data_IF_299409593604
#
_entry.id   IF_299409593604
#
_cell.length_a   1.000
_cell.length_b   1.000
_cell.length_c   1.000
_cell.angle_alpha   90.00
_cell.angle_beta   90.00
_cell.angle_gamma   90.00
#
_symmetry.space_group_name_H-M   'P 1'
#
loop_
_entity.id
_entity.type
_entity.pdbx_description
1 polymer ?
#
# COMPACT_ATOMS: atom_id res chain seq x y z
N UNK A 1 4.57 3.95 -22.01
CA UNK A 1 4.98 5.63 -21.62
C UNK A 1 5.99 5.69 -20.81
N UNK A 2 7.15 6.01 -20.71
CA UNK A 2 8.02 6.22 -19.39
C UNK A 2 7.14 7.35 -18.63
N UNK A 3 7.82 6.52 -16.80
CA UNK A 3 7.27 7.77 -16.21
C UNK A 3 7.76 8.56 -15.42
N UNK A 4 8.24 9.46 -15.33
CA UNK A 4 9.29 10.07 -14.41
C UNK A 4 9.13 10.39 -12.85
N UNK A 5 9.51 10.08 -11.93
CA UNK A 5 9.61 9.60 -10.40
C UNK A 5 11.18 10.34 -10.37
N UNK A 6 10.76 11.29 -9.25
CA UNK A 6 11.67 12.15 -8.95
C UNK A 6 12.70 12.77 -9.95
N UNK A 7 12.67 13.06 -11.03
CA UNK A 7 13.83 13.04 -12.04
C UNK A 7 14.28 11.92 -12.66
N UNK A 8 13.96 10.96 -12.28
CA UNK A 8 14.22 9.66 -12.89
C UNK A 8 13.24 9.26 -14.12
N UNK A 9 13.38 8.65 -15.31
CA UNK A 9 12.57 7.71 -15.75
C UNK A 9 12.61 6.51 -15.43
N UNK A 10 11.49 5.71 -15.38
CA UNK A 10 11.35 4.29 -15.28
C UNK A 10 10.30 3.90 -16.56
N UNK A 11 10.85 3.20 -16.61
CA UNK A 11 9.56 1.94 -17.98
C UNK A 11 8.58 1.95 -17.12
N UNK A 12 7.52 2.22 -18.25
CA UNK A 12 5.94 2.31 -17.74
C UNK A 12 5.78 0.60 -17.99
N UNK A 13 5.63 0.16 -16.48
CA UNK A 13 5.45 -1.26 -16.18
C UNK A 13 3.74 -1.33 -15.17
N UNK A 14 2.89 -1.78 -15.87
CA UNK A 14 1.64 -2.00 -14.71
C UNK A 14 1.47 -2.58 -13.63
N UNK A 15 0.68 -2.06 -12.82
CA UNK A 15 0.65 -2.39 -11.84
C UNK A 15 0.39 -3.76 -11.12
N UNK A 16 -0.33 -4.86 -12.32
CA UNK A 16 0.14 -5.92 -12.19
C UNK A 16 1.22 -6.55 -12.45
N UNK A 17 2.40 -6.36 -13.22
CA UNK A 17 3.79 -6.68 -13.04
C UNK A 17 4.48 -6.32 -12.18
N UNK A 18 4.01 -5.14 -11.65
CA UNK A 18 5.09 -4.83 -10.14
C UNK A 18 4.88 -5.24 -9.26
N UNK A 19 2.98 -6.05 -8.78
CA UNK A 19 3.06 -6.57 -7.58
C UNK A 19 4.01 -8.04 -7.86
N UNK A 20 3.78 -8.66 -8.90
CA UNK A 20 4.23 -10.01 -9.12
C UNK A 20 5.82 -9.82 -8.87
N UNK A 21 6.59 -8.98 -9.62
CA UNK A 21 7.68 -8.54 -9.34
C UNK A 21 8.37 -8.28 -7.89
N UNK A 22 7.46 -7.36 -6.78
CA UNK A 22 7.06 -7.22 -5.56
C UNK A 22 7.51 -8.26 -4.80
N UNK A 23 6.03 -9.41 -4.67
CA UNK A 23 6.51 -10.61 -4.37
C UNK A 23 7.24 -11.63 -4.37
N UNK A 24 7.58 -11.59 -5.84
CA UNK A 24 8.91 -12.44 -6.18
C UNK A 24 10.00 -11.53 -4.78
N UNK A 25 10.54 -10.73 -5.16
CA UNK A 25 11.56 -9.57 -4.19
C UNK A 25 11.41 -10.35 -3.05
N UNK A 26 9.71 -10.64 -2.38
CA UNK A 26 10.16 -10.87 -1.17
C UNK A 26 10.40 -12.16 -0.89
N UNK A 27 9.83 -13.76 -2.12
CA UNK A 27 10.62 -14.57 -1.47
C UNK A 27 11.72 -14.77 -1.84
N UNK A 28 12.71 -14.31 -2.70
CA UNK A 28 14.12 -14.43 -2.61
C UNK A 28 14.62 -13.89 -1.40
N UNK A 29 14.13 -13.15 -0.62
CA UNK A 29 15.03 -12.49 0.93
C UNK A 29 14.26 -13.30 1.84
N UNK A 30 13.53 -14.51 1.75
CA UNK A 30 12.94 -15.00 2.57
C UNK A 30 12.24 -14.59 3.49
N UNK A 31 11.26 -13.37 2.84
CA UNK A 31 9.97 -12.54 3.89
C UNK A 31 8.60 -13.12 3.83
N UNK A 32 8.39 -14.30 3.41
CA UNK A 32 7.00 -14.61 2.97
C UNK A 32 7.48 -15.79 4.07
N UNK A 33 7.71 -16.37 4.12
CA UNK A 33 8.09 -17.87 4.89
C UNK A 33 8.59 -17.71 6.01
N UNK A 34 9.65 -17.32 5.83
CA UNK A 34 11.15 -16.49 7.27
C UNK A 34 10.93 -15.55 8.13
N UNK A 35 9.26 -14.60 7.70
CA UNK A 35 8.70 -13.75 8.74
C UNK A 35 7.37 -13.91 9.41
N UNK A 36 6.68 -12.94 9.92
CA UNK A 36 5.63 -13.17 10.73
C UNK A 36 4.99 -11.81 9.94
N UNK A 37 3.68 -12.09 10.49
CA UNK A 37 2.38 -10.78 10.21
C UNK A 37 2.94 -9.40 11.12
N UNK A 38 3.40 -9.70 12.24
CA UNK A 38 3.74 -9.13 13.14
C UNK A 38 4.98 -8.38 12.79
N UNK A 39 6.06 -8.85 12.47
CA UNK A 39 7.46 -8.18 11.67
C UNK A 39 7.04 -7.09 10.71
N UNK A 40 5.68 -8.11 9.64
CA UNK A 40 5.91 -6.68 8.48
C UNK A 40 4.52 -5.80 8.99
N UNK A 41 3.95 -6.03 9.94
CA UNK A 41 3.35 -4.82 10.69
C UNK A 41 4.05 -3.71 11.42
N UNK A 42 5.09 -4.20 11.76
CA UNK A 42 6.08 -3.33 12.17
C UNK A 42 6.33 -2.44 11.25
N UNK A 43 6.65 -3.22 10.69
CA UNK A 43 7.67 -2.46 9.31
C UNK A 43 6.63 -1.42 8.58
N UNK A 44 5.32 -1.75 8.40
CA UNK A 44 4.15 -0.88 7.96
C UNK A 44 4.00 0.30 8.56
N UNK A 45 4.33 0.19 10.30
CA UNK A 45 4.12 1.10 10.78
C UNK A 45 5.23 2.32 10.65
N UNK A 46 6.60 1.60 10.82
CA UNK A 46 7.45 2.20 10.10
C UNK A 46 7.40 3.45 9.64
N UNK A 47 7.47 2.94 8.13
CA UNK A 47 6.50 3.00 6.50
C UNK A 47 5.56 4.46 7.15
N UNK A 48 4.91 4.09 7.70
CA UNK A 48 3.58 5.33 7.90
C UNK A 48 3.87 6.35 8.88
N UNK A 49 5.15 6.02 9.55
CA UNK A 49 5.56 7.21 10.61
C UNK A 49 6.81 7.94 9.45
N UNK A 50 7.39 7.40 8.46
CA UNK A 50 8.01 7.83 7.69
C UNK A 50 7.27 8.98 6.56
N UNK A 51 6.44 8.29 6.13
CA UNK A 51 5.14 9.06 5.41
C UNK A 51 4.64 10.16 6.02
N UNK A 52 4.35 10.35 7.45
CA UNK A 52 3.78 11.24 8.11
C UNK A 52 5.33 12.47 8.15
N UNK A 53 5.94 11.95 8.65
CA UNK A 53 6.99 12.90 8.63
C UNK A 53 7.52 13.41 6.74
N UNK A 54 7.50 13.22 6.29
CA UNK A 54 7.58 13.59 4.64
C UNK A 54 6.30 14.29 4.18
N UNK A 55 5.18 14.04 4.61
CA UNK A 55 4.25 14.94 4.73
C UNK A 55 4.52 16.15 5.06
N UNK A 56 4.76 16.30 6.58
CA UNK A 56 5.12 17.25 7.67
C UNK A 56 5.93 18.06 6.81
N UNK A 57 7.18 17.83 6.21
CA UNK A 57 8.22 18.47 5.50
C UNK A 57 7.71 18.95 4.17
N UNK A 58 6.55 18.81 3.70
CA UNK A 58 6.81 18.59 2.12
C UNK A 58 6.79 18.27 1.11
N UNK A 59 7.85 17.31 1.17
CA UNK A 59 8.96 16.46 0.31
C UNK A 59 7.79 15.35 -0.34
N UNK A 60 8.37 14.79 -1.27
CA UNK A 60 7.52 14.43 -2.45
C UNK A 60 7.83 12.82 -1.93
N UNK A 61 6.68 12.46 -1.61
CA UNK A 61 6.01 10.85 -0.83
C UNK A 61 5.50 9.36 -2.03
N UNK A 62 6.19 9.82 -3.00
CA UNK A 62 5.38 8.91 -3.60
C UNK A 62 6.29 7.53 -3.28
N UNK A 63 7.65 7.49 -2.78
CA UNK A 63 8.31 6.21 -2.50
C UNK A 63 7.71 5.85 -1.36
N UNK A 64 7.67 6.54 -0.45
CA UNK A 64 7.03 6.34 0.82
C UNK A 64 5.67 5.68 1.13
N UNK A 65 4.78 5.66 0.03
CA UNK A 65 3.34 5.48 -0.60
C UNK A 65 3.64 3.71 -0.97
N UNK A 66 4.74 3.78 -1.71
CA UNK A 66 5.15 2.66 -2.43
C UNK A 66 5.81 1.66 -1.51
N UNK A 67 6.41 1.94 -0.59
CA UNK A 67 6.81 1.18 0.42
C UNK A 67 6.17 0.43 1.41
N UNK A 68 5.08 1.11 1.85
CA UNK A 68 3.97 0.94 2.54
C UNK A 68 3.16 -0.41 1.52
N UNK A 69 2.55 -0.12 0.07
CA UNK A 69 2.26 -0.70 -0.36
C UNK A 69 3.13 -2.05 -0.49
N UNK A 70 4.36 -2.19 -0.85
CA UNK A 70 5.59 -3.36 -0.73
C UNK A 70 5.00 -4.29 0.75
N UNK A 71 4.70 -3.57 1.70
CA UNK A 71 4.68 -4.48 2.73
C UNK A 71 4.00 -4.64 2.92
N UNK A 72 2.21 -4.11 2.31
CA UNK A 72 0.90 -4.65 2.47
C UNK A 72 1.29 -6.05 1.38
N UNK A 73 1.95 -5.83 0.11
CA UNK A 73 1.88 -7.16 -0.71
C UNK A 73 2.22 -8.33 -0.21
N UNK A 74 3.06 -7.90 1.32
CA UNK A 74 4.00 -8.80 1.29
C UNK A 74 3.15 -9.80 2.68
N UNK A 75 1.85 -8.91 3.45
CA UNK A 75 1.39 -9.59 4.19
C UNK A 75 0.09 -10.43 3.36
N UNK A 76 -0.03 -9.68 2.41
CA UNK A 76 -1.69 -10.28 1.65
C UNK A 76 -0.85 -11.61 1.34
N UNK A 77 0.24 -11.28 0.54
CA UNK A 77 1.04 -13.06 0.19
C UNK A 77 1.09 -14.08 1.01
N UNK A 78 1.36 -13.51 2.42
CA UNK A 78 1.80 -14.02 3.51
C UNK A 78 0.28 -14.94 4.25
N UNK A 79 -0.76 -14.66 3.37
CA UNK A 79 -2.27 -14.92 4.17
C UNK A 79 -2.64 -15.60 3.02
N UNK A 80 -2.20 -15.76 2.03
CA UNK A 80 -2.84 -16.27 0.24
C UNK A 80 -3.87 -15.22 -0.10
N UNK A 81 -4.15 -14.53 0.00
CA UNK A 81 -4.75 -13.26 -0.08
C UNK A 81 -4.01 -12.63 -1.51
N UNK A 82 -4.51 -12.27 -2.57
CA UNK A 82 -4.09 -10.87 -3.74
C UNK A 82 -4.57 -9.29 -3.14
N UNK A 83 -3.72 -8.56 -3.71
CA UNK A 83 -3.58 -7.47 -3.64
C UNK A 83 -5.12 -6.91 -3.67
N UNK A 84 -5.51 -7.46 -5.34
CA UNK A 84 -6.81 -7.35 -6.23
C UNK A 84 -7.90 -8.01 -5.17
N UNK A 85 -7.82 -8.99 -4.76
CA UNK A 85 -9.35 -9.61 -4.11
C UNK A 85 -9.18 -8.55 -2.87
N UNK A 86 -8.47 -7.71 -2.00
CA UNK A 86 -8.22 -7.00 -1.02
C UNK A 86 -8.82 -6.14 -1.41
N UNK A 87 -8.47 -5.25 -2.67
CA UNK A 87 -8.88 -4.11 -3.35
C UNK A 87 -10.47 -4.17 -3.80
N UNK A 88 -10.64 -5.54 -4.12
CA UNK A 88 -12.10 -5.54 -4.88
C UNK A 88 -13.35 -5.74 -3.35
N UNK A 89 -12.57 -6.24 -2.30
CA UNK A 89 -13.42 -6.41 -1.32
C UNK A 89 -13.80 -5.28 -0.61
N UNK A 90 -12.64 -4.21 -0.72
CA UNK A 90 -12.57 -2.47 0.35
C UNK A 90 -13.47 -2.14 -0.90
N UNK A 91 -13.37 -2.04 -2.32
CA UNK A 91 -14.51 -1.40 -3.12
C UNK A 91 -15.86 -1.68 -2.88
N UNK A 92 -16.28 -3.43 -3.08
CA UNK A 92 -17.51 -4.08 -2.94
C UNK A 92 -18.45 -3.27 -1.18
N UNK A 93 -17.51 -3.14 -0.40
CA UNK A 93 -17.76 -2.46 0.98
C UNK A 93 -17.85 -0.88 1.01
N UNK A 94 -17.17 0.03 0.04
CA UNK A 94 -17.63 1.49 0.06
C UNK A 94 -18.39 1.89 -1.19
N UNK A 95 -18.17 1.06 -2.23
CA UNK A 95 -19.24 1.58 -2.90
C UNK A 95 -20.59 2.39 -3.04
N UNK A 96 -20.96 1.91 -2.20
CA UNK A 96 -22.75 2.50 -1.81
C UNK A 96 -22.65 2.50 -0.38
N UNK A 97 -21.75 2.82 -0.18
CA UNK A 97 -21.71 3.37 1.68
C UNK A 97 -21.76 4.96 1.80
N UNK A 98 -22.89 5.63 2.63
CA UNK A 98 -23.34 6.70 2.79
C UNK A 98 -23.03 7.54 3.91
N UNK A 99 -22.61 8.48 3.48
CA UNK A 99 -22.25 9.69 4.93
C UNK A 99 -21.72 10.95 4.31
N UNK A 100 -20.87 11.51 4.89
CA UNK A 100 -20.63 12.61 4.30
C UNK A 100 -19.06 12.96 4.85
N UNK A 101 -18.53 13.80 4.30
CA UNK A 101 -16.94 14.36 4.74
C UNK A 101 -17.22 15.42 6.09
N UNK A 102 -16.39 15.30 7.19
CA UNK A 102 -16.42 16.51 8.04
C UNK A 102 -15.07 16.34 8.69
N UNK A 103 -14.79 17.67 8.61
CA UNK A 103 -13.40 17.73 9.06
C UNK A 103 -11.99 17.09 8.26
N UNK A 104 -12.68 16.73 6.82
CA UNK A 104 -11.56 16.10 6.06
C UNK A 104 -11.65 14.56 5.47
N UNK A 105 -12.47 14.15 6.61
CA UNK A 105 -12.47 12.48 6.61
C UNK A 105 -14.22 12.32 6.59
N UNK A 106 -14.43 11.25 6.16
CA UNK A 106 -15.65 10.53 5.60
C UNK A 106 -16.02 9.96 6.96
N UNK A 107 -17.63 10.47 7.02
CA UNK A 107 -18.12 9.48 8.29
C UNK A 107 -19.29 8.93 7.38
N UNK A 108 -19.38 7.61 8.01
CA UNK A 108 -20.35 6.88 7.60
C UNK A 108 -22.18 7.30 8.52
N UNK A 109 -23.06 6.87 7.67
CA UNK A 109 -24.18 7.81 8.09
C UNK A 109 -24.73 6.88 9.53
N UNK A 110 -24.18 5.64 9.48
CA UNK A 110 -24.35 5.08 11.05
C UNK A 110 -23.65 6.01 12.46
N UNK A 111 -22.75 6.31 11.49
CA UNK A 111 -21.82 7.28 12.76
C UNK A 111 -22.18 8.51 13.06
N UNK A 112 -23.65 9.10 12.10
CA UNK A 112 -23.43 10.44 12.08
C UNK A 112 -24.08 10.91 13.51
#
# INVERSE_FOLDING_TARGET
VPVNVNGLYVANISTPYLISYITEWHYDRNLIHGSTDKDQYMKLTQEAGELSDNICKGKNIADDIGDMMVVLINIAERNNLTIDECLAKAWNDIKDRKGEKRDGVFIKEEDL
#
